data_IF_025169531496
#
_entry.id   IF_025169531496
#
_cell.length_a   1.000
_cell.length_b   1.000
_cell.length_c   1.000
_cell.angle_alpha   90.00
_cell.angle_beta   90.00
_cell.angle_gamma   90.00
#
_symmetry.space_group_name_H-M   'P 1'
#
loop_
_entity.id
_entity.type
_entity.pdbx_description
1 polymer ?
#
# COMPACT_ATOMS: atom_id res chain seq x y z
N UNK A 1 3.26 16.46 3.80
CA UNK A 1 3.06 17.70 2.72
C UNK A 1 3.47 16.79 1.21
N UNK A 2 3.15 17.54 0.34
CA UNK A 2 3.38 16.79 -1.13
C UNK A 2 3.59 18.06 -1.68
N UNK A 3 4.22 17.62 -3.07
CA UNK A 3 4.71 18.65 -3.91
C UNK A 3 4.11 17.90 -5.29
N UNK A 4 3.85 18.86 -6.24
CA UNK A 4 3.90 18.70 -7.83
C UNK A 4 4.83 18.34 -8.35
N UNK A 5 5.56 17.63 -8.83
CA UNK A 5 6.54 17.97 -9.92
C UNK A 5 6.23 18.26 -11.73
N UNK A 6 7.62 19.38 -12.09
CA UNK A 6 6.91 19.81 -13.58
C UNK A 6 8.27 18.57 -14.50
N UNK A 7 8.85 18.38 -14.16
CA UNK A 7 10.22 16.91 -14.64
C UNK A 7 11.05 16.52 -13.79
N UNK A 8 10.80 16.37 -12.07
CA UNK A 8 11.25 15.51 -11.77
C UNK A 8 12.31 16.03 -10.96
N UNK A 9 13.10 17.22 -11.27
CA UNK A 9 13.94 18.05 -10.97
C UNK A 9 13.15 19.73 -10.35
N UNK A 10 12.41 19.96 -10.71
CA UNK A 10 11.40 20.87 -10.42
C UNK A 10 10.25 20.20 -9.82
N UNK A 11 9.79 21.56 -9.07
CA UNK A 11 8.70 20.80 -7.86
C UNK A 11 8.03 22.90 -7.76
N UNK A 12 6.59 22.52 -8.01
CA UNK A 12 5.95 23.65 -6.76
C UNK A 12 6.45 23.62 -5.29
N UNK A 13 5.76 24.37 -4.88
CA UNK A 13 6.23 24.64 -3.29
C UNK A 13 5.10 23.58 -2.82
N UNK A 14 5.81 22.81 -1.57
CA UNK A 14 5.12 22.14 -0.96
C UNK A 14 3.70 22.07 -0.21
N UNK A 15 2.71 21.40 -0.26
CA UNK A 15 1.18 21.86 0.48
C UNK A 15 1.09 20.69 1.48
N UNK A 16 0.40 21.14 2.52
CA UNK A 16 -0.44 20.14 3.62
C UNK A 16 -1.45 19.17 2.75
N UNK A 17 -0.87 17.55 2.91
CA UNK A 17 -1.88 16.99 2.23
C UNK A 17 -2.62 16.00 3.19
N UNK A 18 -1.66 15.56 4.55
CA UNK A 18 -2.50 14.75 5.21
C UNK A 18 -2.01 15.19 6.72
N UNK A 19 -2.52 15.36 7.57
CA UNK A 19 -2.42 15.89 8.67
C UNK A 19 -3.13 14.83 9.91
N UNK A 20 -2.73 14.62 10.97
CA UNK A 20 -4.09 13.52 11.80
C UNK A 20 -3.56 14.21 13.22
N UNK A 21 -4.00 13.88 14.31
CA UNK A 21 -3.62 14.32 15.95
C UNK A 21 -2.60 13.22 16.56
N UNK A 22 -1.87 12.16 15.76
CA UNK A 22 -0.80 11.32 15.44
C UNK A 22 0.24 10.94 14.52
N UNK A 23 1.03 11.23 14.60
CA UNK A 23 2.10 10.88 13.38
C UNK A 23 1.82 9.61 12.89
N UNK A 24 1.75 10.26 11.09
CA UNK A 24 1.23 9.14 10.17
C UNK A 24 2.50 8.95 9.12
N UNK A 25 2.74 7.82 8.80
CA UNK A 25 3.96 7.72 7.59
C UNK A 25 3.34 6.80 6.45
N UNK A 26 4.36 6.45 5.53
CA UNK A 26 4.26 5.46 4.90
C UNK A 26 2.61 5.32 3.91
N UNK A 27 2.21 6.20 3.55
CA UNK A 27 0.90 6.75 2.64
C UNK A 27 1.09 5.69 1.36
N UNK A 28 0.44 5.19 0.78
CA UNK A 28 0.02 4.69 -0.65
C UNK A 28 -1.80 5.20 -0.93
N UNK A 29 -1.69 5.28 -2.61
CA UNK A 29 -3.18 5.65 -2.72
C UNK A 29 -3.57 5.55 -3.71
N UNK A 30 -4.37 4.97 -4.47
CA UNK A 30 -4.81 4.43 -5.56
C UNK A 30 -6.14 5.16 -5.98
N UNK A 31 -6.68 4.78 -7.53
CA UNK A 31 -7.95 5.38 -7.82
C UNK A 31 -8.90 4.35 -8.55
N UNK A 32 -10.33 4.16 -7.60
CA UNK A 32 -10.92 3.01 -8.61
C UNK A 32 -12.09 3.39 -8.42
N UNK A 33 -13.19 3.31 -9.40
CA UNK A 33 -14.83 3.78 -9.46
C UNK A 33 -15.16 5.24 -8.82
N UNK A 34 -14.08 6.09 -9.44
CA UNK A 34 -14.69 7.33 -9.30
C UNK A 34 -14.16 7.61 -7.67
N UNK A 35 -13.29 7.22 -6.65
CA UNK A 35 -13.27 7.22 -5.47
C UNK A 35 -11.01 7.16 -5.32
N UNK A 36 -10.31 8.08 -4.22
CA UNK A 36 -9.16 7.61 -4.03
C UNK A 36 -9.29 6.78 -3.13
N UNK A 37 -8.50 5.96 -2.63
CA UNK A 37 -8.05 5.43 -1.62
C UNK A 37 -7.07 5.21 -1.04
N UNK A 38 -6.43 6.00 0.13
CA UNK A 38 -5.69 5.97 0.69
C UNK A 38 -5.38 4.90 2.49
N UNK A 39 -4.03 4.38 1.99
CA UNK A 39 -3.76 3.13 2.96
C UNK A 39 -2.44 4.07 3.57
N UNK A 40 -2.21 4.37 5.08
CA UNK A 40 -1.62 5.47 5.76
C UNK A 40 -1.44 4.69 7.12
N UNK A 41 0.36 4.12 7.65
CA UNK A 41 0.50 3.70 8.62
C UNK A 41 0.03 4.86 10.05
N UNK A 42 -0.47 4.70 10.92
CA UNK A 42 -0.82 4.95 12.31
C UNK A 42 0.15 4.76 13.37
N UNK A 43 1.08 6.20 13.44
CA UNK A 43 2.48 5.53 14.49
C UNK A 43 1.68 5.67 15.98
N UNK A 44 0.66 5.71 16.49
CA UNK A 44 0.12 5.38 17.41
C UNK A 44 -0.17 3.88 18.30
N UNK A 45 -0.69 3.52 17.49
CA UNK A 45 -1.40 2.29 17.43
C UNK A 45 -0.75 0.93 16.80
N UNK A 46 0.05 1.71 15.42
CA UNK A 46 0.94 0.65 14.58
C UNK A 46 0.13 0.11 13.76
N UNK A 47 -0.83 0.61 13.06
CA UNK A 47 -1.83 -0.13 12.51
C UNK A 47 -1.94 0.48 10.80
N UNK A 48 -3.12 -0.06 9.90
CA UNK A 48 -2.89 0.87 8.70
C UNK A 48 -4.55 1.43 8.92
N UNK A 49 -4.47 2.62 8.51
CA UNK A 49 -5.92 3.34 8.28
C UNK A 49 -6.10 3.05 7.06
N UNK A 50 -7.56 2.98 6.42
CA UNK A 50 -7.92 3.23 5.00
C UNK A 50 -9.17 4.10 4.71
N UNK A 51 -8.49 4.94 3.84
CA UNK A 51 -9.36 5.80 4.02
C UNK A 51 -9.94 6.05 2.14
N UNK A 52 -11.07 7.53 2.12
CA UNK A 52 -11.13 7.40 0.81
C UNK A 52 -11.99 8.56 0.51
N UNK A 53 -11.35 9.17 -0.63
CA UNK A 53 -12.11 10.61 -0.89
C UNK A 53 -12.31 10.60 -2.56
N UNK A 54 -13.50 11.44 -2.90
CA UNK A 54 -13.84 11.43 -4.41
C UNK A 54 -12.85 12.81 -5.14
N UNK A 55 -11.72 13.05 -4.08
CA UNK A 55 -11.21 13.86 -4.96
C UNK A 55 -9.44 13.61 -4.38
N UNK A 56 -8.43 13.44 -5.29
CA UNK A 56 -7.31 13.11 -4.78
C UNK A 56 -6.94 14.39 -3.64
N UNK A 57 -6.57 15.63 -3.52
CA UNK A 57 -6.72 16.56 -2.84
C UNK A 57 -7.95 17.14 -1.76
N UNK A 58 -8.58 16.77 -1.50
CA UNK A 58 -10.19 16.24 -0.93
C UNK A 58 -10.19 15.34 0.63
N UNK A 59 -11.33 15.76 0.69
CA UNK A 59 -11.26 15.19 2.10
C UNK A 59 -11.78 13.81 2.48
N UNK A 60 -10.80 13.13 3.43
CA UNK A 60 -10.66 11.60 3.34
C UNK A 60 -11.63 10.95 4.47
N UNK A 61 -12.26 10.09 4.08
CA UNK A 61 -13.17 9.62 5.16
C UNK A 61 -12.74 8.43 5.62
N UNK A 62 -12.32 7.53 6.82
CA UNK A 62 -12.14 6.47 6.90
C UNK A 62 -12.87 5.34 6.99
N UNK A 63 -12.91 4.03 6.05
CA UNK A 63 -13.42 3.23 6.05
C UNK A 63 -12.71 2.07 7.27
N UNK A 64 -13.62 1.56 8.10
CA UNK A 64 -13.65 0.76 9.07
C UNK A 64 -13.42 -0.98 8.60
N UNK A 65 -12.17 -1.13 8.47
CA UNK A 65 -11.50 -2.38 8.59
C UNK A 65 -11.30 -3.40 9.43
N UNK A 66 -12.52 -4.47 9.70
CA UNK A 66 -12.04 -5.38 10.67
C UNK A 66 -10.74 -6.39 10.73
N UNK A 67 -10.27 -6.16 9.24
CA UNK A 67 -9.10 -6.88 9.54
C UNK A 67 -7.73 -6.05 9.73
N UNK A 68 -7.86 -5.13 9.12
CA UNK A 68 -6.37 -4.18 9.27
C UNK A 68 -6.65 -3.64 10.91
N UNK A 69 -7.58 -3.29 11.25
CA UNK A 69 -7.64 -3.19 12.72
C UNK A 69 -7.18 -4.25 13.81
N UNK A 70 -6.86 -5.58 13.63
CA UNK A 70 -6.14 -6.69 14.19
C UNK A 70 -5.10 -6.57 13.75
N UNK A 71 -4.71 -6.26 12.64
CA UNK A 71 -2.70 -6.08 12.11
C UNK A 71 -2.31 -5.12 13.00
N UNK A 72 -2.23 -5.29 13.89
CA UNK A 72 -0.87 -4.52 14.95
C UNK A 72 0.89 -4.71 14.52
N UNK A 73 1.79 -4.09 14.28
CA UNK A 73 2.74 -3.88 13.96
C UNK A 73 3.10 -3.60 12.71
N UNK A 74 2.69 -3.68 11.95
CA UNK A 74 2.94 -3.70 10.17
C UNK A 74 3.06 -2.13 9.90
N UNK A 75 3.88 -2.00 8.68
CA UNK A 75 4.13 -0.41 8.09
C UNK A 75 3.98 -1.30 6.81
N UNK A 76 4.66 -0.07 5.92
CA UNK A 76 5.11 0.11 4.18
C UNK A 76 3.67 -0.75 3.34
N UNK A 77 2.34 0.30 3.54
CA UNK A 77 1.13 -0.18 2.68
C UNK A 77 1.59 -0.47 0.99
N UNK A 78 1.65 -1.56 0.64
CA UNK A 78 1.71 -0.67 -0.61
C UNK A 78 0.40 -1.89 -1.65
N UNK A 79 -0.59 -1.26 -2.33
CA UNK A 79 -1.55 -1.46 -2.85
C UNK A 79 -1.74 -1.75 -4.44
N UNK A 80 -1.97 -2.77 -5.14
CA UNK A 80 -1.92 -2.95 -6.42
C UNK A 80 -2.74 -3.78 -6.94
N UNK A 81 -3.76 -3.32 -7.92
CA UNK A 81 -4.30 -4.37 -8.89
C UNK A 81 -3.98 -5.39 -9.57
N UNK A 82 -4.38 -6.38 -9.57
CA UNK A 82 -3.90 -8.06 -10.13
C UNK A 82 -4.62 -8.81 -11.14
N UNK A 83 -5.58 -7.97 -11.27
CA UNK A 83 -6.97 -8.43 -12.06
C UNK A 83 -8.00 -7.32 -11.91
N UNK A 84 -8.75 -7.22 -12.97
CA UNK A 84 -9.87 -6.47 -12.47
C UNK A 84 -11.10 -6.52 -11.68
N UNK A 85 -11.20 -5.15 -11.20
CA UNK A 85 -11.22 -5.14 -9.45
C UNK A 85 -10.81 -6.37 -8.24
N UNK A 86 -9.79 -7.21 -8.94
CA UNK A 86 -8.95 -7.69 -7.36
C UNK A 86 -8.00 -6.87 -7.53
N UNK A 87 -7.84 -6.41 -5.94
CA UNK A 87 -6.67 -5.83 -5.23
C UNK A 87 -5.82 -6.72 -4.54
N UNK A 88 -4.50 -6.69 -4.70
CA UNK A 88 -3.32 -7.08 -3.34
C UNK A 88 -3.07 -5.97 -2.33
N UNK A 89 -2.99 -5.95 -1.32
CA UNK A 89 -2.51 -5.27 -0.55
C UNK A 89 -1.32 -6.33 0.51
N UNK A 90 0.02 -5.35 0.36
CA UNK A 90 0.95 -5.98 0.97
C UNK A 90 1.49 -5.26 2.35
N UNK A 91 1.63 -5.50 3.47
CA UNK A 91 1.83 -4.50 4.74
C UNK A 91 3.71 -5.57 5.09
N UNK A 92 4.41 -4.72 5.22
CA UNK A 92 5.52 -5.10 6.31
C UNK A 92 5.27 -5.10 7.46
N UNK A 93 5.36 -6.38 8.22
CA UNK A 93 5.37 -7.05 9.26
C UNK A 93 6.97 -6.55 10.13
N UNK A 94 6.88 -5.23 9.94
CA UNK A 94 8.17 -5.20 10.74
C UNK A 94 8.67 -4.67 12.12
N UNK A 95 7.31 -5.41 12.95
CA UNK A 95 7.86 -5.68 14.18
C UNK A 95 8.30 -6.93 14.26
N UNK A 96 7.42 -8.01 13.65
CA UNK A 96 7.66 -9.45 13.47
C UNK A 96 9.35 -10.30 12.80
N UNK A 97 9.68 -8.67 11.89
CA UNK A 97 10.45 -9.01 11.25
C UNK A 97 10.35 -10.51 9.94
N UNK A 98 9.05 -10.64 9.69
CA UNK A 98 9.23 -11.18 8.85
C UNK A 98 8.75 -10.99 7.08
N UNK A 99 8.75 -9.87 7.37
CA UNK A 99 8.71 -9.00 5.88
C UNK A 99 6.97 -8.89 5.43
N UNK A 100 6.75 -9.35 4.14
CA UNK A 100 5.46 -8.77 4.02
C UNK A 100 4.25 -9.93 4.52
N UNK A 101 3.18 -8.89 4.37
CA UNK A 101 1.67 -9.89 4.74
C UNK A 101 0.92 -9.96 3.83
N UNK A 102 0.37 -10.91 3.02
CA UNK A 102 -0.53 -10.43 1.65
C UNK A 102 -1.70 -10.51 1.62
N UNK A 103 -2.34 -9.61 1.68
CA UNK A 103 -4.16 -9.45 1.68
C UNK A 103 -4.48 -9.28 0.26
N UNK A 104 -5.96 -9.73 0.16
CA UNK A 104 -6.54 -9.79 -0.89
C UNK A 104 -7.79 -8.84 -0.52
N UNK A 105 -8.70 -8.10 -1.60
CA UNK A 105 -9.71 -7.46 -1.46
C UNK A 105 -10.22 -7.60 -3.09
N UNK A 106 -11.98 -8.00 -3.28
CA UNK A 106 -12.49 -7.50 -4.34
C UNK A 106 -13.22 -6.10 -4.43
N UNK A 107 -13.18 -5.30 -3.37
CA UNK A 107 -13.53 -4.45 -3.18
C UNK A 107 -13.61 -3.09 -2.22
N UNK A 108 -12.32 -2.33 -2.20
CA UNK A 108 -11.58 -1.62 -1.54
C UNK A 108 -12.81 -0.49 -0.70
N UNK A 109 -13.91 -0.20 -0.91
CA UNK A 109 -14.91 0.76 -0.37
C UNK A 109 -15.13 -0.39 1.12
N UNK A 110 -15.57 -1.97 0.88
CA UNK A 110 -16.00 -2.74 1.84
C UNK A 110 -15.44 -2.30 3.39
N UNK A 111 -13.88 -1.96 3.35
CA UNK A 111 -12.95 -2.49 4.04
C UNK A 111 -13.05 -3.87 4.64
N UNK A 112 -12.94 -4.59 3.78
CA UNK A 112 -13.37 -6.09 4.12
C UNK A 112 -12.02 -6.82 3.08
N UNK A 113 -10.76 -7.64 4.02
CA UNK A 113 -9.73 -8.20 3.49
C UNK A 113 -9.23 -9.65 4.06
N UNK A 114 -8.98 -10.41 3.08
CA UNK A 114 -8.99 -11.82 2.69
C UNK A 114 -7.31 -12.14 3.04
N UNK A 115 -7.32 -12.36 4.35
CA UNK A 115 -5.49 -12.67 4.50
C UNK A 115 -5.21 -13.98 3.57
N UNK A 116 -4.10 -13.84 3.06
CA UNK A 116 -3.40 -15.39 2.33
C UNK A 116 -3.02 -16.21 3.24
N UNK A 117 -2.96 -16.90 3.65
CA UNK A 117 -2.03 -18.46 4.73
C UNK A 117 -0.60 -18.10 4.68
N UNK A 118 -0.06 -17.85 5.63
CA UNK A 118 1.56 -18.23 5.60
C UNK A 118 1.90 -19.35 4.84
N UNK A 119 2.85 -19.09 4.47
CA UNK A 119 3.81 -19.92 3.55
C UNK A 119 3.16 -20.28 2.08
N UNK A 120 2.01 -19.29 1.62
CA UNK A 120 1.53 -19.62 0.46
C UNK A 120 2.05 -18.47 -0.74
N UNK A 121 2.86 -17.70 -0.29
CA UNK A 121 4.22 -16.88 -0.82
C UNK A 121 5.05 -16.88 -0.10
N UNK A 122 6.40 -16.68 -1.01
CA UNK A 122 8.11 -16.27 -0.59
C UNK A 122 8.46 -15.19 -1.10
N UNK A 123 8.88 -14.53 -0.20
CA UNK A 123 9.69 -12.95 -0.16
C UNK A 123 11.36 -13.38 -0.17
N UNK A 124 11.75 -14.64 -0.59
CA UNK A 124 12.72 -15.03 -0.28
C UNK A 124 13.83 -14.99 0.78
N UNK A 125 14.50 -15.22 0.68
CA UNK A 125 15.57 -15.42 2.21
C UNK A 125 15.69 -13.88 3.07
N UNK A 126 15.64 -13.06 2.49
CA UNK A 126 16.01 -11.29 2.81
C UNK A 126 14.48 -11.14 3.36
N UNK A 127 13.30 -11.64 3.10
CA UNK A 127 11.96 -11.03 3.74
C UNK A 127 11.98 -10.11 3.22
N UNK A 128 11.61 -9.91 2.04
CA UNK A 128 11.37 -8.31 0.96
C UNK A 128 10.29 -7.72 1.84
N UNK A 129 11.18 -5.95 2.11
CA UNK A 129 10.42 -5.06 2.71
C UNK A 129 9.89 -3.86 2.58
N UNK A 130 9.57 -3.00 3.26
CA UNK A 130 9.16 -1.76 2.41
C UNK A 130 9.82 -1.03 1.31
N UNK A 131 8.81 -1.29 0.04
CA UNK A 131 8.73 -0.78 -1.20
C UNK A 131 7.74 -0.85 -2.09
N UNK A 132 7.75 -1.35 -3.36
CA UNK A 132 6.85 -1.31 -4.62
C UNK A 132 6.48 -2.35 -4.78
N UNK A 133 5.17 -2.22 -6.05
CA UNK A 133 5.39 -4.18 -6.66
C UNK A 133 5.29 -3.12 -8.43
N UNK A 134 6.63 -4.03 -8.69
CA UNK A 134 6.09 -3.29 -10.53
C UNK A 134 5.80 -4.31 -11.21
N UNK A 135 4.84 -4.27 -12.47
CA UNK A 135 4.40 -5.39 -13.28
C UNK A 135 4.98 -5.45 -14.07
N UNK A 136 5.91 -6.54 -14.57
CA UNK A 136 6.63 -6.60 -15.86
C UNK A 136 5.92 -7.71 -17.01
N UNK A 137 6.60 -7.92 -17.99
CA UNK A 137 6.06 -8.26 -19.30
C UNK A 137 6.80 -9.91 -18.90
N UNK A 138 6.47 -10.57 -19.42
CA UNK A 138 7.23 -12.15 -19.85
C UNK A 138 8.41 -12.12 -20.40
N UNK A 139 8.45 -11.24 -21.47
CA UNK A 139 9.82 -10.54 -22.15
C UNK A 139 10.79 -9.83 -21.07
N UNK A 140 10.48 -9.37 -20.02
CA UNK A 140 11.40 -8.58 -19.34
C UNK A 140 11.84 -9.47 -17.87
N UNK A 141 10.96 -10.72 -17.55
CA UNK A 141 11.24 -11.21 -16.57
C UNK A 141 12.26 -12.59 -17.35
N UNK A 142 12.04 -12.93 -18.42
CA UNK A 142 12.91 -13.69 -19.10
C UNK A 142 14.49 -13.25 -19.29
N UNK A 143 14.16 -11.88 -19.59
CA UNK A 143 15.98 -11.47 -19.76
C UNK A 143 16.31 -10.99 -18.25
N UNK A 144 15.83 -10.87 -17.26
CA UNK A 144 16.29 -10.73 -16.24
C UNK A 144 16.49 -12.08 -15.57
N UNK A 145 15.86 -13.10 -15.70
CA UNK A 145 16.68 -14.70 -15.41
C UNK A 145 17.70 -14.96 -15.80
N UNK A 146 18.01 -15.02 -17.15
CA UNK A 146 19.36 -15.20 -18.28
C UNK A 146 19.94 -13.93 -17.77
N UNK A 147 20.02 -12.99 -16.97
CA UNK A 147 21.41 -12.47 -16.87
C UNK A 147 21.43 -12.75 -15.27
N UNK A 148 20.62 -12.96 -14.32
CA UNK A 148 20.79 -13.07 -12.76
C UNK A 148 20.94 -14.21 -12.39
N UNK A 149 20.19 -15.32 -13.53
CA UNK A 149 20.53 -17.42 -13.01
C UNK A 149 21.80 -17.43 -13.69
#
# INVERSE_FOLDING_TARGET
MVVIPFDFINFDSPFLFAEKEYDIIDSTIIHEDGYFYRFTKNEKNKRIILEKAPQLFGNYEEIYSPVLNQLAGVEGPEVYQVEEHLWYLILDRFMEGKGYNLLSTKNLSSGEFTIFPEGSYDFGKNKKRHGGVMAITTEEYQRLQSHYN
#
